data_IF_343005469871
#
_entry.id   IF_343005469871
#
_cell.length_a   1.000
_cell.length_b   1.000
_cell.length_c   1.000
_cell.angle_alpha   90.00
_cell.angle_beta   90.00
_cell.angle_gamma   90.00
#
_symmetry.space_group_name_H-M   'P 1'
#
loop_
_entity.id
_entity.type
_entity.pdbx_description
1 polymer ?
#
# COMPACT_ATOMS: atom_id res chain seq x y z
N UNK A 1 39.00 -30.74 46.53
CA UNK A 1 37.96 -31.21 46.01
C UNK A 1 37.77 -30.83 44.68
N UNK A 2 38.09 -31.92 43.50
CA UNK A 2 38.13 -31.25 42.42
C UNK A 2 36.56 -31.53 41.70
N UNK A 3 35.63 -30.71 41.05
CA UNK A 3 34.65 -30.67 40.51
C UNK A 3 34.74 -29.54 39.31
N UNK A 4 35.09 -30.44 37.93
CA UNK A 4 34.44 -30.48 37.00
C UNK A 4 33.71 -29.13 36.34
N UNK A 5 34.28 -29.16 35.08
CA UNK A 5 34.09 -28.18 33.58
C UNK A 5 32.88 -29.38 33.25
N UNK A 6 31.90 -28.49 32.27
CA UNK A 6 31.12 -29.47 31.12
C UNK A 6 30.76 -28.07 30.26
N UNK A 7 31.10 -27.72 29.64
CA UNK A 7 31.44 -27.78 27.79
C UNK A 7 29.72 -27.49 27.16
N UNK A 8 29.98 -26.65 26.15
CA UNK A 8 29.37 -26.51 24.70
C UNK A 8 27.97 -26.65 24.64
N UNK A 9 27.28 -25.67 24.36
CA UNK A 9 26.42 -25.94 22.79
C UNK A 9 26.39 -24.92 22.17
N UNK A 10 27.13 -25.03 20.69
CA UNK A 10 26.40 -24.32 20.08
C UNK A 10 25.49 -24.52 19.23
N UNK A 11 24.16 -23.32 19.12
CA UNK A 11 23.04 -23.30 18.00
C UNK A 11 23.39 -22.45 17.14
N UNK A 12 23.95 -23.15 15.44
CA UNK A 12 23.32 -23.15 14.11
C UNK A 12 23.13 -21.37 14.12
N UNK A 13 23.58 -20.28 13.48
CA UNK A 13 23.41 -19.67 12.78
C UNK A 13 22.83 -20.11 11.45
N UNK A 14 21.54 -20.26 10.84
CA UNK A 14 21.09 -20.62 9.52
C UNK A 14 21.54 -19.27 8.80
N UNK A 15 22.08 -19.22 7.73
CA UNK A 15 22.14 -18.47 7.03
C UNK A 15 21.27 -18.72 6.11
N UNK A 16 20.44 -17.62 6.09
CA UNK A 16 18.83 -17.11 4.68
C UNK A 16 19.91 -16.80 3.50
N UNK A 17 19.68 -17.58 2.60
CA UNK A 17 20.22 -17.17 1.63
C UNK A 17 19.27 -16.62 0.73
N UNK A 18 19.74 -15.47 -0.16
CA UNK A 18 19.50 -14.20 -0.24
C UNK A 18 19.20 -14.73 -2.36
N UNK A 19 18.38 -16.03 -2.65
CA UNK A 19 18.06 -16.42 -3.75
C UNK A 19 16.94 -16.84 -4.14
N UNK A 20 15.78 -16.80 -3.54
CA UNK A 20 14.47 -17.26 -3.78
C UNK A 20 13.67 -16.40 -4.15
N UNK A 21 13.31 -15.91 -5.14
CA UNK A 21 12.36 -14.84 -5.94
C UNK A 21 12.84 -14.60 -7.29
N UNK A 22 12.63 -15.73 -8.31
CA UNK A 22 12.99 -15.14 -9.91
C UNK A 22 11.81 -16.09 -10.34
N UNK A 23 11.00 -14.97 -9.73
CA UNK A 23 9.53 -16.16 -11.03
C UNK A 23 8.87 -15.02 -11.29
N UNK A 24 8.83 -14.70 -13.29
CA UNK A 24 7.55 -14.69 -13.68
C UNK A 24 7.63 -12.93 -13.92
N UNK A 25 8.45 -12.49 -14.95
CA UNK A 25 7.82 -11.66 -15.83
C UNK A 25 6.61 -12.08 -16.71
N UNK A 26 5.39 -10.83 -16.37
CA UNK A 26 4.05 -11.36 -16.55
C UNK A 26 4.58 -9.95 -17.96
N UNK A 27 4.04 -10.21 -19.47
CA UNK A 27 4.53 -9.82 -20.88
C UNK A 27 2.83 -9.04 -20.93
N UNK A 28 3.56 -8.33 -21.44
CA UNK A 28 3.15 -6.79 -22.51
C UNK A 28 1.75 -7.70 -23.05
N UNK A 29 0.75 -6.87 -22.69
CA UNK A 29 -0.68 -7.17 -23.50
C UNK A 29 -1.05 -5.73 -23.78
N UNK A 30 -0.38 -5.33 -25.20
CA UNK A 30 -0.74 -4.43 -26.04
C UNK A 30 -2.06 -5.06 -26.85
N UNK A 31 -3.06 -4.63 -26.69
CA UNK A 31 -4.24 -4.80 -28.41
C UNK A 31 -4.81 -4.12 -28.57
N UNK A 32 -4.95 -3.80 -29.96
CA UNK A 32 -5.67 -2.34 -30.25
C UNK A 32 -6.88 -2.27 -30.46
N UNK A 33 -6.80 -0.85 -30.21
CA UNK A 33 -8.30 -0.35 -30.60
C UNK A 33 -8.84 -0.31 -32.29
N UNK A 34 -9.97 -0.94 -32.56
CA UNK A 34 -10.44 -0.28 -33.98
C UNK A 34 -11.39 0.60 -33.63
N UNK A 35 -10.98 1.76 -35.04
CA UNK A 35 -12.27 2.87 -35.42
C UNK A 35 -13.60 2.31 -35.85
N UNK A 36 -14.09 3.23 -35.46
CA UNK A 36 -15.28 3.79 -36.54
C UNK A 36 -16.48 5.11 -36.37
N UNK A 37 -15.80 5.87 -37.13
CA UNK A 37 -16.51 7.44 -37.36
C UNK A 37 -18.01 7.51 -36.91
N UNK A 38 -18.69 9.10 -37.10
CA UNK A 38 -19.24 9.77 -37.86
C UNK A 38 -19.21 11.20 -37.45
N UNK A 39 -19.08 12.06 -38.79
CA UNK A 39 -18.81 13.24 -38.89
C UNK A 39 -19.83 14.26 -38.08
N UNK A 40 -19.63 15.45 -38.08
CA UNK A 40 -20.27 16.99 -37.89
C UNK A 40 -19.41 17.75 -38.73
N UNK A 41 -19.77 18.65 -39.71
CA UNK A 41 -19.27 19.54 -40.54
C UNK A 41 -19.41 20.73 -40.02
N UNK A 42 -18.54 21.81 -40.30
CA UNK A 42 -18.49 23.16 -40.81
C UNK A 42 -18.31 24.24 -40.14
N UNK A 43 -17.40 25.16 -39.40
CA UNK A 43 -17.39 26.54 -40.09
C UNK A 43 -15.83 26.94 -40.33
N UNK A 44 -16.53 28.05 -41.47
CA UNK A 44 -15.07 28.40 -42.35
C UNK A 44 -14.97 29.54 -41.42
N UNK A 45 -13.69 29.78 -40.91
CA UNK A 45 -13.01 31.29 -40.48
C UNK A 45 -11.89 31.47 -40.79
N UNK A 46 -11.09 31.77 -42.04
CA UNK A 46 -10.03 32.37 -42.84
C UNK A 46 -9.15 33.45 -41.90
N UNK A 47 -8.16 33.15 -41.14
CA UNK A 47 -6.91 34.42 -40.85
C UNK A 47 -5.67 33.78 -40.66
N UNK A 48 -4.83 34.44 -41.64
CA UNK A 48 -3.57 34.66 -41.44
C UNK A 48 -2.68 34.86 -40.45
N UNK A 49 -1.61 33.91 -41.32
CA UNK A 49 -0.34 33.74 -40.49
C UNK A 49 0.35 35.36 -40.45
N UNK A 50 1.31 35.25 -39.37
CA UNK A 50 2.28 36.34 -39.72
C UNK A 50 3.32 35.37 -39.34
N UNK A 51 4.50 35.42 -40.01
CA UNK A 51 6.15 35.21 -39.84
C UNK A 51 6.78 35.76 -38.98
N UNK A 52 7.78 34.95 -38.34
CA UNK A 52 8.80 35.62 -37.65
C UNK A 52 9.26 36.51 -36.43
N UNK A 53 9.41 35.66 -35.66
CA UNK A 53 10.64 36.28 -34.71
C UNK A 53 11.14 35.08 -33.31
N UNK A 54 12.09 34.53 -33.93
CA UNK A 54 12.95 33.46 -33.15
C UNK A 54 14.14 34.56 -32.69
N UNK A 55 13.44 35.21 -31.46
CA UNK A 55 14.59 35.45 -29.98
C UNK A 55 14.96 34.67 -29.56
N UNK A 56 16.12 35.06 -30.23
CA UNK A 56 17.40 34.64 -29.40
C UNK A 56 18.03 34.88 -27.78
N UNK A 57 16.80 34.59 -26.84
CA UNK A 57 17.26 34.72 -25.65
C UNK A 57 17.76 33.67 -25.33
N UNK A 58 19.19 34.02 -24.96
CA UNK A 58 20.44 32.96 -24.10
C UNK A 58 20.18 33.08 -22.63
N UNK A 59 19.28 32.08 -21.96
CA UNK A 59 19.18 32.79 -20.66
C UNK A 59 19.08 31.50 -20.08
N UNK A 60 20.17 30.66 -19.48
CA UNK A 60 20.06 29.78 -18.04
C UNK A 60 19.58 28.44 -17.61
N UNK A 61 20.28 28.00 -18.26
CA UNK A 61 19.40 26.30 -17.49
C UNK A 61 19.76 26.68 -15.79
N UNK A 62 18.05 27.12 -15.41
CA UNK A 62 18.25 26.55 -14.40
C UNK A 62 18.17 25.44 -14.00
N UNK A 63 19.25 24.75 -13.74
CA UNK A 63 19.05 23.58 -12.37
C UNK A 63 18.35 22.20 -12.93
N UNK A 64 18.76 20.73 -13.66
CA UNK A 64 19.26 20.06 -12.49
C UNK A 64 19.04 20.51 -10.63
N UNK A 65 17.94 20.32 -10.89
CA UNK A 65 17.08 20.66 -9.17
C UNK A 65 17.07 19.27 -9.29
N UNK A 66 18.12 18.57 -8.49
CA UNK A 66 18.90 17.45 -8.27
C UNK A 66 17.15 16.84 -7.42
N UNK A 67 16.37 15.69 -8.34
CA UNK A 67 15.65 14.65 -7.76
C UNK A 67 15.82 14.60 -6.28
N UNK A 68 15.31 16.11 -5.34
CA UNK A 68 15.77 15.53 -3.82
C UNK A 68 15.49 14.20 -3.46
N UNK A 69 15.91 13.26 -3.75
CA UNK A 69 15.59 12.32 -2.45
C UNK A 69 14.94 12.91 -1.63
N UNK A 70 14.05 13.18 -1.41
CA UNK A 70 13.80 14.21 -0.48
C UNK A 70 13.50 13.00 0.73
N UNK A 71 14.83 13.28 2.06
CA UNK A 71 14.40 12.40 3.20
C UNK A 71 13.37 12.20 3.65
N UNK A 72 12.55 10.74 3.78
CA UNK A 72 11.26 10.70 3.95
C UNK A 72 10.71 11.74 4.89
N UNK A 73 9.82 12.25 5.03
CA UNK A 73 9.10 12.66 6.01
C UNK A 73 9.13 12.27 6.68
N UNK A 74 8.85 12.50 8.41
CA UNK A 74 8.14 11.93 9.61
C UNK A 74 6.77 11.15 9.07
N UNK A 75 5.79 12.07 8.21
CA UNK A 75 4.65 12.05 7.85
C UNK A 75 4.97 10.47 7.15
N UNK A 76 5.96 10.27 5.94
CA UNK A 76 5.96 9.58 5.30
C UNK A 76 6.19 7.97 5.72
N UNK A 77 6.84 8.09 6.83
CA UNK A 77 7.47 6.71 7.63
C UNK A 77 6.08 5.63 8.29
N UNK A 78 5.34 7.08 8.92
CA UNK A 78 3.96 6.65 9.78
C UNK A 78 3.38 6.31 8.78
N UNK A 79 2.66 6.96 7.52
CA UNK A 79 2.17 6.39 6.28
C UNK A 79 2.71 5.05 5.98
N UNK A 80 3.45 5.11 5.53
CA UNK A 80 4.70 3.06 5.43
C UNK A 80 4.02 1.99 6.55
N UNK A 81 4.32 2.72 7.68
CA UNK A 81 4.05 1.73 9.04
C UNK A 81 2.21 1.41 9.34
N UNK A 82 1.46 2.72 8.80
CA UNK A 82 0.22 2.37 8.55
C UNK A 82 -0.27 1.74 7.68
N UNK A 83 0.64 1.46 6.60
CA UNK A 83 -0.05 0.55 5.53
C UNK A 83 0.65 -0.56 5.44
N UNK A 84 1.24 -0.83 6.26
CA UNK A 84 1.98 -2.38 6.21
C UNK A 84 1.13 -2.96 7.60
N UNK A 85 0.85 -2.08 8.55
CA UNK A 85 -0.53 -2.71 9.41
C UNK A 85 -1.75 -3.05 8.98
N UNK A 86 -2.22 -2.27 8.01
CA UNK A 86 -3.17 -2.41 7.25
C UNK A 86 -3.32 -3.45 6.49
N UNK A 87 -2.19 -3.88 5.87
CA UNK A 87 -1.77 -4.74 5.03
C UNK A 87 -1.83 -6.55 5.89
N UNK A 88 -1.31 -6.15 6.77
CA UNK A 88 -1.14 -7.43 7.94
C UNK A 88 -2.64 -7.69 8.47
N UNK A 89 -3.89 -6.50 8.77
CA UNK A 89 -4.75 -6.64 9.07
C UNK A 89 -5.96 -7.01 7.93
N UNK A 90 -5.94 -6.52 7.11
CA UNK A 90 -6.57 -7.11 5.59
C UNK A 90 -6.31 -9.09 5.22
N UNK A 91 -5.23 -9.22 5.64
CA UNK A 91 -4.86 -10.60 5.01
C UNK A 91 -5.48 -11.83 6.17
N UNK A 92 -5.51 -11.23 7.46
CA UNK A 92 -5.86 -11.78 8.95
C UNK A 92 -7.40 -12.52 8.33
N UNK A 93 -8.03 -10.62 8.14
CA UNK A 93 -9.28 -10.51 7.64
C UNK A 93 -9.86 -11.98 6.91
N UNK A 94 -8.91 -11.45 5.87
CA UNK A 94 -9.14 -12.48 4.83
C UNK A 94 -9.51 -14.00 4.96
N UNK A 95 -8.56 -14.25 5.78
CA UNK A 95 -8.52 -15.91 6.27
C UNK A 95 -9.63 -16.00 7.49
N UNK A 96 -9.92 -14.89 8.36
CA UNK A 96 -10.64 -15.12 8.89
C UNK A 96 -12.44 -15.29 8.15
N UNK A 97 -12.36 -14.87 6.85
CA UNK A 97 -13.42 -14.72 5.96
C UNK A 97 -13.58 -16.16 5.52
N UNK A 98 -12.74 -16.45 4.62
CA UNK A 98 -12.44 -18.06 4.30
C UNK A 98 -12.54 -19.37 5.28
N UNK A 99 -12.51 -18.92 6.47
CA UNK A 99 -12.19 -20.28 7.68
C UNK A 99 -13.98 -20.29 8.53
N UNK A 100 -14.44 -18.98 8.54
CA UNK A 100 -16.29 -18.39 8.79
C UNK A 100 -16.97 -19.49 7.73
N UNK A 101 -16.46 -19.13 6.32
CA UNK A 101 -17.12 -19.54 4.80
C UNK A 101 -16.86 -21.52 4.82
N UNK A 102 -15.37 -21.91 5.52
CA UNK A 102 -15.43 -23.44 5.79
C UNK A 102 -15.80 -23.81 7.01
N UNK A 103 -16.69 -23.32 7.59
CA UNK A 103 -17.29 -23.94 9.39
C UNK A 103 -16.04 -23.87 9.78
N UNK A 104 -14.93 -23.77 9.75
CA UNK A 104 -13.71 -24.84 10.19
C UNK A 104 -13.70 -24.37 11.82
N UNK A 105 -12.61 -25.13 12.82
CA UNK A 105 -12.75 -25.23 14.08
C UNK A 105 -11.74 -23.76 14.38
N UNK A 106 -10.70 -23.14 13.29
CA UNK A 106 -10.09 -22.31 13.58
C UNK A 106 -10.31 -20.87 13.68
N UNK A 107 -12.25 -20.86 13.14
CA UNK A 107 -12.51 -19.58 12.00
C UNK A 107 -12.76 -18.64 13.18
N UNK A 108 -13.18 -19.36 14.99
CA UNK A 108 -13.25 -18.30 15.87
C UNK A 108 -11.91 -17.68 16.45
N UNK A 109 -10.65 -17.77 16.12
CA UNK A 109 -9.19 -17.61 16.52
C UNK A 109 -9.13 -16.77 15.37
N UNK A 110 -9.35 -16.95 14.41
CA UNK A 110 -9.20 -16.07 12.95
C UNK A 110 -9.84 -14.81 12.82
N UNK A 111 -11.34 -14.95 12.96
CA UNK A 111 -11.84 -14.05 13.21
C UNK A 111 -11.56 -13.09 14.22
N UNK A 112 -10.54 -13.38 15.93
CA UNK A 112 -10.51 -12.80 16.69
C UNK A 112 -8.58 -12.40 16.44
N UNK A 113 -7.64 -12.35 15.60
CA UNK A 113 -6.95 -12.24 14.78
C UNK A 113 -7.49 -10.97 14.33
N UNK A 114 -8.34 -10.87 13.33
CA UNK A 114 -8.66 -9.62 12.24
C UNK A 114 -9.05 -8.93 13.13
N UNK A 115 -9.90 -9.24 14.23
CA UNK A 115 -10.12 -8.30 15.23
C UNK A 115 -9.06 -7.76 16.00
N UNK A 116 -8.44 -8.37 16.22
CA UNK A 116 -6.92 -7.92 17.09
C UNK A 116 -5.60 -6.81 16.38
N UNK A 117 -5.11 -7.62 15.25
CA UNK A 117 -4.81 -6.51 13.82
C UNK A 117 -5.70 -5.17 13.61
N UNK A 118 -6.86 -5.09 13.49
CA UNK A 118 -7.74 -4.12 13.40
C UNK A 118 -7.40 -2.86 14.41
N UNK A 119 -7.42 -3.50 15.47
CA UNK A 119 -7.53 -2.78 16.93
C UNK A 119 -6.02 -2.34 16.81
N UNK A 120 -4.86 -3.06 16.43
CA UNK A 120 -3.35 -2.54 16.44
C UNK A 120 -3.65 -1.28 15.40
N UNK A 121 -4.16 -1.27 14.28
CA UNK A 121 -4.40 -0.71 13.17
C UNK A 121 -4.88 0.75 13.51
N UNK A 122 -6.04 0.59 13.93
CA UNK A 122 -6.63 2.11 14.52
C UNK A 122 -5.63 2.57 15.84
N UNK A 123 -5.22 1.73 16.77
CA UNK A 123 -4.19 2.45 17.97
C UNK A 123 -3.29 3.35 16.96
N UNK A 124 -2.55 2.82 16.11
CA UNK A 124 -1.38 3.50 15.09
C UNK A 124 -1.84 5.09 14.63
N UNK A 125 -3.69 4.72 13.77
CA UNK A 125 -3.53 5.82 13.45
C UNK A 125 -4.25 6.62 14.27
N UNK A 126 -4.93 6.40 15.54
CA UNK A 126 -5.27 7.43 16.09
C UNK A 126 -4.05 8.27 17.06
N UNK A 127 -2.78 7.55 16.95
CA UNK A 127 -1.70 7.92 17.17
C UNK A 127 -0.88 9.21 16.46
N UNK A 128 -1.08 9.11 14.63
CA UNK A 128 -0.44 9.53 13.64
C UNK A 128 -1.30 10.46 13.85
N UNK A 129 -2.96 10.66 14.07
CA UNK A 129 -3.56 11.70 13.54
C UNK A 129 -3.37 12.83 15.03
N UNK A 130 -2.69 12.75 16.32
CA UNK A 130 -1.94 13.41 17.27
C UNK A 130 -1.12 14.42 17.00
N UNK A 131 -0.55 13.65 15.76
CA UNK A 131 1.04 14.15 15.24
C UNK A 131 0.65 15.72 14.07
N UNK A 132 1.78 16.43 14.01
CA UNK A 132 1.64 17.48 13.04
C UNK A 132 1.17 17.31 11.43
N UNK A 133 1.06 15.86 11.08
CA UNK A 133 0.90 15.85 10.11
C UNK A 133 -0.29 14.84 9.84
N UNK A 134 -0.95 14.80 11.03
CA UNK A 134 -2.20 14.07 11.45
C UNK A 134 -3.65 14.15 10.24
N UNK A 135 -3.28 15.48 9.17
CA UNK A 135 -4.18 15.80 8.26
C UNK A 135 -3.96 14.83 7.11
N UNK A 136 -2.38 14.92 6.66
CA UNK A 136 -2.51 14.18 5.35
C UNK A 136 -2.52 12.43 5.84
N UNK A 137 -2.27 11.63 6.80
CA UNK A 137 -2.83 10.20 7.43
C UNK A 137 -4.04 10.24 7.13
N UNK A 138 -4.70 11.46 7.89
CA UNK A 138 -6.42 11.24 7.52
C UNK A 138 -6.46 11.13 6.10
N UNK A 139 -6.23 11.95 5.17
CA UNK A 139 -6.68 11.70 3.65
C UNK A 139 -6.18 10.89 2.81
N UNK A 140 -5.03 10.02 3.42
CA UNK A 140 -4.72 9.22 2.48
C UNK A 140 -5.38 7.43 2.63
N UNK A 141 -5.44 7.33 4.05
CA UNK A 141 -5.74 6.06 4.47
C UNK A 141 -7.29 6.04 5.24
N UNK A 142 -7.48 7.29 5.85
CA UNK A 142 -8.62 7.22 6.74
C UNK A 142 -9.93 6.58 6.14
N UNK A 143 -10.06 7.06 5.29
CA UNK A 143 -11.60 5.46 4.11
C UNK A 143 -11.24 4.59 4.46
N UNK A 144 -9.92 3.72 3.87
CA UNK A 144 -9.63 2.22 3.98
C UNK A 144 -9.61 1.68 5.22
N UNK A 145 -9.52 2.36 6.48
CA UNK A 145 -9.88 2.00 7.97
C UNK A 145 -10.98 1.70 7.96
N UNK A 146 -12.18 2.70 7.63
CA UNK A 146 -13.44 2.47 7.80
C UNK A 146 -14.22 1.81 7.41
N UNK A 147 -13.54 1.28 5.95
CA UNK A 147 -14.10 -0.20 5.12
C UNK A 147 -13.76 -1.14 5.74
N UNK A 148 -12.50 -1.26 6.29
CA UNK A 148 -12.17 -2.61 6.77
C UNK A 148 -12.98 -2.82 8.04
N UNK A 149 -13.22 -1.75 9.60
CA UNK A 149 -13.96 -1.89 10.49
C UNK A 149 -14.79 -2.03 10.01
N UNK A 150 -15.67 -1.57 9.32
CA UNK A 150 -17.56 -2.23 8.84
C UNK A 150 -17.61 -3.13 8.21
N UNK A 151 -16.16 -4.09 7.71
CA UNK A 151 -16.32 -5.16 7.11
C UNK A 151 -15.90 -6.53 8.23
N UNK A 152 -14.56 -6.06 9.29
CA UNK A 152 -14.90 -6.78 10.45
C UNK A 152 -16.24 -6.78 11.35
N UNK A 153 -16.82 -6.02 11.41
CA UNK A 153 -17.89 -5.68 12.05
C UNK A 153 -18.97 -6.49 11.46
N UNK A 154 -19.27 -6.59 10.00
CA UNK A 154 -20.32 -7.37 9.40
C UNK A 154 -19.96 -8.99 9.64
N UNK A 155 -18.70 -9.00 9.68
CA UNK A 155 -18.14 -10.38 9.84
C UNK A 155 -18.58 -10.66 10.76
N UNK A 156 -18.20 -10.09 12.51
CA UNK A 156 -18.85 -10.28 13.64
C UNK A 156 -19.99 -10.64 14.07
N UNK A 157 -20.83 -9.55 13.39
CA UNK A 157 -22.44 -10.22 13.30
C UNK A 157 -23.18 -10.93 12.85
N UNK A 158 -22.32 -11.66 11.68
CA UNK A 158 -22.79 -13.36 11.09
C UNK A 158 -22.51 -14.27 11.90
N UNK A 159 -21.64 -13.79 13.22
CA UNK A 159 -21.14 -15.27 13.91
C UNK A 159 -22.88 -15.82 14.73
N UNK A 160 -23.45 -14.76 15.01
CA UNK A 160 -24.36 -14.93 16.29
C UNK A 160 -25.80 -15.25 15.72
N UNK A 161 -25.59 -15.32 14.05
CA UNK A 161 -27.04 -14.96 12.91
C UNK A 161 -27.00 -17.19 12.52
N UNK A 162 -26.41 -17.61 13.28
CA UNK A 162 -26.05 -18.57 12.51
C UNK A 162 -26.76 -19.96 13.67
#
# INVERSE_FOLDING_TARGET
MLSLRSTTTRLSRRSSCAQCLQHTTIQAGCYNRPFTSRSSEQRLGARSQPLLQHNASAFQNPSLQGRAYSSKSSADELLEAIQDQYATAKDEFEIATEETEKKSVYAIEDRKAARDELAKLKEMYTEALAGPDGDEVKRRVGSRIRELDAAVENLNKSDYED
#
